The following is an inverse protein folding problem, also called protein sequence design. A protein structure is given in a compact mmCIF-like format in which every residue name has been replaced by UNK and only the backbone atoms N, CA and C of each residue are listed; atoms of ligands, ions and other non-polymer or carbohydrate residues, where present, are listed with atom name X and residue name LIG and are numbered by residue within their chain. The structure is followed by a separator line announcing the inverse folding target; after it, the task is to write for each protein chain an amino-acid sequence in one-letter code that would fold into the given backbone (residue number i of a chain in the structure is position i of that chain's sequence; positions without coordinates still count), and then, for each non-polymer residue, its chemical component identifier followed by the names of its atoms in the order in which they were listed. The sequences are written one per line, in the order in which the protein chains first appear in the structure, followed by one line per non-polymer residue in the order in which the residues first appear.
data_IF_832599120665
#
_entry.id   IF_832599120665
#
_cell.length_a   1.000
_cell.length_b   1.000
_cell.length_c   1.000
_cell.angle_alpha   90.00
_cell.angle_beta   90.00
_cell.angle_gamma   90.00
#
_symmetry.space_group_name_H-M   'P 1'
#
loop_
_entity.id
_entity.type
_entity.pdbx_description
1 polymer ?
#
# COMPACT_ATOMS: atom_id res chain seq x y z
N UNK A 1 26.13 -15.30 -1.31
CA UNK A 1 25.30 -14.52 -2.26
C UNK A 1 26.86 -14.30 -2.97
N UNK A 2 26.95 -13.99 -4.66
CA UNK A 2 27.95 -13.55 -5.23
C UNK A 2 28.82 -12.29 -4.53
N UNK A 3 29.65 -11.94 -4.19
CA UNK A 3 30.73 -11.04 -3.98
C UNK A 3 30.24 -9.77 -4.85
N UNK A 4 30.78 -10.02 -6.28
CA UNK A 4 30.29 -9.25 -6.92
C UNK A 4 28.95 -8.54 -7.46
N UNK A 5 28.02 -9.13 -6.55
CA UNK A 5 26.35 -8.69 -6.31
C UNK A 5 26.27 -7.79 -5.44
N UNK A 6 26.78 -8.17 -4.43
CA UNK A 6 26.63 -7.21 -3.48
C UNK A 6 27.47 -6.01 -3.52
N UNK A 7 28.65 -5.99 -4.35
CA UNK A 7 29.19 -4.72 -4.83
C UNK A 7 28.75 -4.10 -5.56
N UNK A 8 27.93 -4.09 -6.55
CA UNK A 8 27.37 -4.06 -7.71
C UNK A 8 26.08 -3.15 -6.57
N UNK A 9 25.39 -3.44 -5.70
CA UNK A 9 23.91 -3.30 -5.24
C UNK A 9 24.48 -2.27 -4.31
N UNK A 10 25.64 -1.91 -3.90
CA UNK A 10 25.99 -1.24 -2.62
C UNK A 10 26.55 -0.03 -3.45
N UNK A 11 27.19 0.07 -4.85
CA UNK A 11 27.29 1.21 -5.85
C UNK A 11 25.84 1.70 -5.88
N UNK A 12 24.98 1.24 -6.47
CA UNK A 12 24.07 1.56 -6.80
C UNK A 12 22.98 2.33 -5.83
N UNK A 13 22.91 1.98 -4.79
CA UNK A 13 22.67 2.51 -3.52
C UNK A 13 23.35 3.97 -3.13
N UNK A 14 24.64 3.90 -3.06
CA UNK A 14 25.73 5.03 -3.05
C UNK A 14 25.31 6.10 -3.73
N UNK A 15 25.09 5.98 -5.24
CA UNK A 15 24.73 6.87 -6.49
C UNK A 15 23.17 7.07 -5.85
N UNK A 16 21.90 6.36 -5.77
CA UNK A 16 21.14 6.38 -5.08
C UNK A 16 20.85 7.71 -4.02
N UNK A 17 21.65 7.08 -2.80
CA UNK A 17 21.69 7.90 -1.99
C UNK A 17 21.97 9.90 -2.42
N UNK A 18 23.22 9.76 -3.15
CA UNK A 18 24.07 11.33 -3.79
C UNK A 18 22.97 11.43 -4.22
N UNK A 19 21.74 11.08 -5.17
CA UNK A 19 21.00 12.01 -5.86
C UNK A 19 19.62 12.14 -4.84
N UNK A 20 19.28 11.66 -3.91
CA UNK A 20 18.47 11.65 -2.97
C UNK A 20 18.76 13.77 -2.38
N UNK A 21 20.05 13.01 -1.48
CA UNK A 21 20.68 14.46 -0.86
C UNK A 21 20.71 15.66 -1.77
N UNK A 22 20.83 15.36 -3.32
CA UNK A 22 20.92 16.98 -4.03
C UNK A 22 19.60 17.24 -3.89
N UNK A 23 18.67 16.22 -4.70
CA UNK A 23 16.82 16.24 -4.29
C UNK A 23 16.53 17.02 -3.15
N UNK A 24 16.75 16.12 -1.92
CA UNK A 24 16.39 16.98 -0.48
C UNK A 24 17.02 18.37 -0.41
N UNK A 25 18.18 18.58 -0.58
CA UNK A 25 18.86 19.98 -0.46
C UNK A 25 18.22 21.13 -1.35
N UNK A 26 17.22 20.51 -2.63
CA UNK A 26 16.78 21.62 -3.64
C UNK A 26 15.44 21.88 -2.86
N UNK A 27 14.87 20.50 -2.18
CA UNK A 27 13.07 20.76 -1.88
C UNK A 27 12.84 21.48 -0.31
N UNK A 28 14.32 20.94 0.49
CA UNK A 28 14.00 22.18 1.35
C UNK A 28 14.38 23.92 1.48
N UNK A 29 14.96 24.35 0.08
CA UNK A 29 15.22 25.51 -0.34
C UNK A 29 13.66 25.97 -0.87
N UNK A 30 13.16 25.30 -1.94
CA UNK A 30 12.31 25.61 -2.70
C UNK A 30 11.02 25.83 -2.19
N UNK A 31 10.44 24.82 -1.17
CA UNK A 31 9.33 23.81 -0.48
C UNK A 31 8.23 24.58 -1.29
N UNK A 32 8.39 24.10 -2.77
CA UNK A 32 7.44 23.47 -3.96
C UNK A 32 7.43 22.50 -4.47
N UNK A 33 6.54 21.72 -4.52
CA UNK A 33 5.23 21.83 -3.56
C UNK A 33 5.65 21.73 -2.31
N UNK A 34 6.36 20.59 -1.89
CA UNK A 34 6.71 20.44 -0.55
C UNK A 34 8.03 20.42 -0.39
N UNK A 35 8.85 20.91 1.13
CA UNK A 35 9.59 20.84 1.54
C UNK A 35 10.85 19.56 1.58
N UNK A 36 10.17 18.62 1.13
CA UNK A 36 11.00 17.28 0.95
C UNK A 36 11.01 16.60 -0.35
N UNK A 37 11.31 15.17 -0.43
CA UNK A 37 11.04 14.60 -1.74
C UNK A 37 10.82 13.84 -1.52
N UNK A 38 9.18 13.73 -2.18
CA UNK A 38 7.96 12.91 -2.09
C UNK A 38 8.04 11.75 -2.85
N UNK A 39 9.39 11.42 -3.58
CA UNK A 39 9.28 9.83 -3.86
C UNK A 39 10.14 9.44 -2.36
N UNK A 40 9.78 8.24 -2.01
CA UNK A 40 10.66 7.18 -0.86
C UNK A 40 10.72 6.27 -1.57
N UNK A 41 12.04 5.81 -0.37
CA UNK A 41 13.31 4.76 -0.95
C UNK A 41 12.37 3.41 -0.26
N UNK A 42 11.86 2.24 -0.99
CA UNK A 42 11.54 0.96 -0.62
C UNK A 42 12.26 -0.09 -0.72
N UNK A 43 13.29 -0.71 -0.42
CA UNK A 43 14.23 -1.97 -0.65
C UNK A 43 13.18 -3.43 -0.85
N UNK A 44 12.46 -3.38 0.57
CA UNK A 44 11.30 -4.54 0.46
C UNK A 44 10.07 -4.29 -0.29
N UNK A 45 9.12 -5.57 -0.26
CA UNK A 45 7.79 -5.17 -0.48
C UNK A 45 7.28 -4.88 0.65
N UNK A 46 7.65 -5.71 1.53
CA UNK A 46 6.59 -4.78 3.29
C UNK A 46 6.80 -3.80 3.43
N UNK A 47 8.04 -2.72 3.11
CA UNK A 47 8.34 -1.26 2.75
C UNK A 47 7.23 -0.65 2.60
N UNK A 48 7.40 -1.49 0.87
CA UNK A 48 6.74 -0.06 -0.13
C UNK A 48 5.04 -0.57 0.31
N UNK A 49 4.27 -1.85 0.84
CA UNK A 49 3.16 -1.79 1.30
C UNK A 49 2.73 -0.42 2.54
N UNK A 50 3.93 -0.85 3.57
CA UNK A 50 3.52 0.14 4.36
C UNK A 50 4.03 1.80 3.94
N UNK A 51 4.84 2.43 3.26
CA UNK A 51 4.66 3.21 2.43
C UNK A 51 3.61 3.88 1.74
N UNK A 52 2.84 2.98 0.61
CA UNK A 52 2.23 3.33 -0.20
C UNK A 52 0.63 3.38 0.02
N UNK A 53 0.57 2.32 1.18
CA UNK A 53 -1.25 2.28 1.72
C UNK A 53 -1.02 2.38 3.37
N UNK A 54 0.15 1.83 3.89
CA UNK A 54 -0.01 1.58 5.50
C UNK A 54 -0.82 -0.01 5.87
N UNK A 55 -1.14 0.52 7.12
CA UNK A 55 -1.00 1.31 8.01
C UNK A 55 0.23 1.06 8.77
N UNK A 56 0.87 2.34 9.44
CA UNK A 56 1.72 1.80 10.20
C UNK A 56 2.25 0.41 10.83
N UNK A 57 2.99 -0.18 10.57
CA UNK A 57 3.65 -1.39 11.23
C UNK A 57 3.20 -2.82 10.66
N UNK A 58 2.87 -2.80 9.57
CA UNK A 58 2.07 -3.78 8.45
C UNK A 58 3.20 -4.22 8.00
N UNK A 59 4.25 -3.59 7.86
CA UNK A 59 5.37 -3.75 6.85
C UNK A 59 6.17 -5.41 8.21
N UNK A 60 6.22 -5.23 9.19
CA UNK A 60 6.50 -6.28 10.44
C UNK A 60 5.63 -7.76 10.19
N UNK A 61 4.15 -7.53 10.10
CA UNK A 61 3.24 -8.01 10.04
C UNK A 61 3.50 -8.76 8.99
N UNK A 62 3.55 -8.55 7.92
CA UNK A 62 3.58 -8.87 6.49
C UNK A 62 4.83 -10.01 6.25
N UNK A 63 5.90 -9.25 6.89
CA UNK A 63 7.61 -9.92 6.76
C UNK A 63 7.21 -11.42 7.72
N UNK A 64 6.22 -11.32 9.08
CA UNK A 64 6.19 -12.35 10.06
C UNK A 64 5.02 -13.43 8.72
N UNK A 65 3.99 -12.94 8.35
CA UNK A 65 3.13 -13.94 7.92
C UNK A 65 3.59 -14.05 6.16
N UNK A 66 4.11 -13.70 5.50
CA UNK A 66 4.26 -14.45 4.31
C UNK A 66 5.68 -15.14 4.64
N UNK A 67 6.02 -15.75 5.52
CA UNK A 67 7.09 -17.33 5.44
C UNK A 67 5.84 -18.16 5.47
N UNK A 68 4.51 -18.33 6.01
CA UNK A 68 3.71 -19.15 6.16
C UNK A 68 2.19 -19.20 5.39
N UNK A 69 2.14 -17.72 4.95
CA UNK A 69 1.15 -17.73 4.08
C UNK A 69 1.03 -17.11 2.97
N UNK A 70 0.76 -18.02 1.62
CA UNK A 70 0.30 -17.55 -0.14
C UNK A 70 0.02 -15.96 -0.26
N UNK A 71 0.30 -15.65 -0.78
CA UNK A 71 -0.42 -14.04 -1.20
C UNK A 71 -1.63 -13.74 -1.20
N UNK A 72 -2.39 -14.42 -1.68
CA UNK A 72 -4.09 -14.24 -1.28
C UNK A 72 -4.26 -14.48 0.24
N UNK A 73 -3.53 -15.94 0.82
CA UNK A 73 -4.14 -15.97 2.61
C UNK A 73 -3.43 -15.07 3.10
N UNK A 74 -2.08 -14.11 2.62
CA UNK A 74 -1.81 -13.29 3.68
C UNK A 74 -3.13 -11.66 3.10
N UNK A 75 -3.50 -11.40 2.01
CA UNK A 75 -4.27 -10.53 1.99
C UNK A 75 -5.70 -10.54 2.58
N UNK A 76 -6.00 -11.45 2.59
CA UNK A 76 -7.19 -11.89 3.62
C UNK A 76 -7.09 -11.65 5.43
N UNK A 77 -5.93 -12.38 5.35
CA UNK A 77 -4.92 -12.44 6.83
C UNK A 77 -5.32 -10.67 7.38
N UNK A 78 -4.44 -9.62 6.47
CA UNK A 78 -4.01 -8.67 6.96
C UNK A 78 -5.55 -7.60 6.90
N UNK A 79 -6.70 -8.35 6.23
CA UNK A 79 -7.88 -7.65 6.30
C UNK A 79 -8.45 -7.75 7.47
N UNK A 80 -8.30 -9.11 7.74
CA UNK A 80 -8.77 -9.63 9.26
C UNK A 80 -8.10 -8.75 10.44
N UNK A 81 -6.94 -8.84 10.63
CA UNK A 81 -6.18 -8.56 11.46
C UNK A 81 -5.98 -6.37 11.48
N UNK A 82 -6.15 -6.06 10.57
CA UNK A 82 -6.81 -4.46 10.34
C UNK A 82 -8.30 -4.05 10.72
N UNK A 83 -8.83 -5.07 10.30
CA UNK A 83 -10.21 -4.44 10.63
C UNK A 83 -10.49 -5.13 12.60
N UNK A 84 -10.02 -5.89 12.82
CA UNK A 84 -10.02 -6.13 14.55
C UNK A 84 -9.34 -5.25 15.04
N UNK A 85 -7.99 -4.98 14.72
CA UNK A 85 -7.46 -4.17 15.25
C UNK A 85 -7.36 -2.43 15.54
N UNK A 86 -8.76 -2.39 14.61
CA UNK A 86 -9.30 -0.94 13.88
C UNK A 86 -10.69 -0.83 14.82
N UNK A 87 -10.86 -1.49 15.64
CA UNK A 87 -12.57 -1.84 15.87
C UNK A 87 -12.92 -0.61 16.77
N UNK A 88 -13.34 0.04 16.71
CA UNK A 88 -13.97 1.61 17.73
C UNK A 88 -12.64 2.61 18.12
N UNK A 89 -11.82 2.63 16.98
CA UNK A 89 -10.49 3.73 16.92
C UNK A 89 -11.14 4.41 16.13
N UNK A 90 -11.66 4.00 14.93
CA UNK A 90 -11.83 5.09 13.75
C UNK A 90 -13.64 4.48 13.35
N UNK A 91 -13.83 5.37 12.06
CA UNK A 91 -15.06 5.39 11.57
C UNK A 91 -15.20 3.46 10.84
N UNK A 92 -15.71 2.86 11.20
CA UNK A 92 -16.01 1.49 10.14
C UNK A 92 -15.61 1.65 8.74
N UNK A 93 -16.20 2.69 7.69
CA UNK A 93 -15.62 3.07 6.94
C UNK A 93 -14.26 3.18 6.28
N UNK A 94 -13.24 3.63 7.13
CA UNK A 94 -12.08 3.98 7.49
C UNK A 94 -11.20 2.88 6.96
N UNK A 95 -11.63 2.29 8.55
CA UNK A 95 -11.35 1.30 8.42
C UNK A 95 -10.72 -0.31 7.58
N UNK A 96 -12.27 -0.07 6.55
CA UNK A 96 -12.41 -1.15 5.72
C UNK A 96 -11.62 -0.49 4.63
N UNK A 97 -11.85 0.50 4.28
CA UNK A 97 -11.10 1.35 3.26
C UNK A 97 -9.20 1.19 3.11
N UNK A 98 -8.92 1.30 4.44
CA UNK A 98 -7.63 1.02 5.14
C UNK A 98 -7.49 -0.53 4.52
N UNK A 99 -7.97 -1.15 5.51
CA UNK A 99 -7.69 -2.84 5.33
C UNK A 99 -8.03 -3.64 3.29
N UNK A 100 -9.11 -2.92 2.64
CA UNK A 100 -8.88 -3.03 1.23
C UNK A 100 -7.88 -2.45 0.64
N UNK A 101 -7.40 -1.49 0.60
CA UNK A 101 -5.89 -0.86 0.33
C UNK A 101 -4.47 -1.68 0.53
N UNK A 102 -4.54 -2.28 2.10
CA UNK A 102 -3.75 -2.95 2.39
C UNK A 102 -3.46 -3.97 1.44
N UNK A 103 -4.80 -4.78 1.68
CA UNK A 103 -4.44 -6.17 1.22
C UNK A 103 -4.81 -6.37 -0.41
N UNK A 104 -4.89 -5.16 -0.72
CA UNK A 104 -4.90 -4.91 -2.56
C UNK A 104 -3.46 -5.05 -2.69
N UNK A 105 -2.76 -4.20 -1.71
CA UNK A 105 -1.16 -3.89 -2.25
C UNK A 105 -0.15 -5.32 -1.78
N UNK A 106 -0.39 -5.79 -1.15
CA UNK A 106 -0.08 -7.50 -1.29
C UNK A 106 -0.14 -8.35 -2.11
N UNK A 107 -1.47 -8.17 -2.87
CA UNK A 107 -2.07 -8.80 -3.77
C UNK A 107 -1.23 -9.04 -5.37
N UNK A 108 -1.25 -10.22 -5.96
CA UNK A 108 -0.37 -10.51 -7.01
C UNK A 108 -0.62 -9.48 -8.39
N UNK A 109 0.70 -8.95 -8.98
CA UNK A 109 1.81 -8.77 -8.40
C UNK A 109 2.10 -7.61 -7.51
N UNK A 110 2.47 -7.74 -6.18
CA UNK A 110 2.60 -6.61 -4.99
C UNK A 110 3.15 -5.07 -5.17
N UNK A 111 2.55 -4.27 -4.85
CA UNK A 111 3.05 -2.96 -5.00
C UNK A 111 3.56 -2.57 -6.68
N UNK A 112 2.55 -2.91 -7.57
CA UNK A 112 2.96 -2.46 -9.00
C UNK A 112 2.47 -1.33 -9.57
N UNK A 113 1.11 -1.09 -9.15
CA UNK A 113 -0.11 -0.64 -9.42
C UNK A 113 -0.37 0.87 -8.28
N UNK A 114 -0.48 1.55 -9.29
CA UNK A 114 -1.18 3.12 -8.35
C UNK A 114 -2.67 2.57 -7.84
N UNK A 115 -3.32 1.77 -7.87
CA UNK A 115 -4.93 0.85 -7.48
C UNK A 115 -5.12 1.23 -6.36
N UNK A 116 -4.09 0.50 -5.46
CA UNK A 116 -4.48 0.74 -3.84
C UNK A 116 -4.18 1.60 -2.67
N UNK A 117 -3.46 3.14 -3.76
CA UNK A 117 -3.30 4.29 -3.11
C UNK A 117 -4.15 5.09 -3.98
N UNK A 118 -4.38 5.07 -5.22
CA UNK A 118 -5.32 6.13 -5.75
C UNK A 118 -6.34 5.61 -6.83
N UNK A 119 -6.35 4.51 -7.03
CA UNK A 119 -7.38 3.81 -7.70
C UNK A 119 -8.97 3.79 -6.63
N UNK A 120 -8.77 3.37 -5.38
CA UNK A 120 -10.03 3.66 -5.01
C UNK A 120 -10.02 4.50 -3.85
N UNK A 121 -10.67 5.39 -4.26
CA UNK A 121 -11.00 6.87 -3.56
C UNK A 121 -11.81 6.79 -2.18
N UNK A 122 -13.15 6.16 -1.93
CA UNK A 122 -13.23 5.76 -0.44
C UNK A 122 -13.89 4.47 -0.93
N UNK A 123 -14.73 4.75 0.29
CA UNK A 123 -15.41 3.30 0.33
C UNK A 123 -16.82 3.68 1.97
N UNK A 124 -17.63 3.33 0.98
CA UNK A 124 -19.16 3.83 1.85
C UNK A 124 -20.02 2.76 2.24
N UNK A 125 -20.48 2.79 3.93
CA UNK A 125 -22.08 1.54 4.28
C UNK A 125 -23.26 2.38 3.95
N UNK A 126 -23.57 1.89 2.57
CA UNK A 126 -24.77 2.61 2.32
C UNK A 126 -26.20 1.72 2.92
N UNK A 127 -27.30 1.96 2.77
CA UNK A 127 -28.71 1.65 2.96
C UNK A 127 -29.42 1.12 1.60
N UNK A 128 -30.01 -0.10 1.81
CA UNK A 128 -31.36 -0.47 1.13
C UNK A 128 -32.08 0.01 1.28
N UNK A 129 -33.46 -0.17 0.51
CA UNK A 129 -35.00 0.13 0.35
C UNK A 129 -35.66 -0.61 1.54
N UNK A 130 -34.95 -1.51 2.03
CA UNK A 130 -35.54 -2.72 2.72
C UNK A 130 -34.75 -2.33 4.36
N UNK A 131 -33.70 -1.41 3.96
CA UNK A 131 -33.07 -1.04 5.63
C UNK A 131 -31.85 -1.92 5.64
N UNK A 132 -31.17 -2.70 4.64
CA UNK A 132 -30.28 -3.56 5.03
C UNK A 132 -28.99 -2.88 4.69
N UNK A 133 -27.93 -3.34 5.28
CA UNK A 133 -26.61 -2.48 4.88
C UNK A 133 -25.89 -3.13 3.65
N UNK A 134 -25.24 -2.31 2.85
CA UNK A 134 -24.11 -2.72 1.79
C UNK A 134 -22.73 -2.04 1.74
N UNK A 135 -22.02 -2.48 1.37
CA UNK A 135 -20.42 -1.94 0.78
C UNK A 135 -20.50 -1.28 -0.50
N UNK A 136 -20.76 -0.14 -0.37
CA UNK A 136 -19.85 0.65 -2.02
C UNK A 136 -18.03 1.36 -1.66
N UNK A 137 -17.89 0.40 -3.05
CA UNK A 137 -16.23 1.05 -3.56
C UNK A 137 -16.38 2.22 -4.68
N UNK A 138 -15.81 3.09 -4.61
CA UNK A 138 -15.64 4.37 -5.25
C UNK A 138 -14.56 4.24 -5.87
N UNK A 139 -14.09 4.14 -7.26
CA UNK A 139 -13.26 3.73 -8.04
C UNK A 139 -13.03 5.25 -8.75
N UNK A 140 -11.75 6.04 -8.37
CA UNK A 140 -10.71 7.01 -9.16
C UNK A 140 -10.49 6.55 -10.54
N UNK A 141 -10.09 7.39 -11.45
CA UNK A 141 -9.42 7.62 -12.77
C UNK A 141 -8.30 6.81 -12.80
N UNK A 142 -7.23 6.92 -11.68
CA UNK A 142 -6.30 6.10 -11.86
C UNK A 142 -6.03 4.72 -11.02
N UNK A 143 -7.45 4.20 -11.12
CA UNK A 143 -7.92 2.82 -11.23
C UNK A 143 -7.50 1.97 -12.69
N UNK A 144 -7.17 3.18 -13.99
CA UNK A 144 -7.38 2.44 -15.17
C UNK A 144 -5.93 1.77 -14.87
N UNK A 145 -5.05 2.03 -13.77
CA UNK A 145 -3.70 1.28 -14.03
C UNK A 145 -3.80 -0.16 -13.55
N UNK A 146 -4.62 -0.49 -12.96
CA UNK A 146 -5.13 -1.70 -12.43
C UNK A 146 -5.30 -2.37 -13.71
N UNK A 147 -4.98 -3.83 -13.50
CA UNK A 147 -5.48 -4.26 -14.62
C UNK A 147 -7.22 -5.06 -14.38
N UNK A 148 -7.62 -5.74 -14.96
CA UNK A 148 -8.59 -6.67 -14.87
C UNK A 148 -8.13 -7.77 -13.41
N UNK A 149 -7.33 -8.36 -13.63
CA UNK A 149 -6.93 -9.27 -12.16
C UNK A 149 -7.36 -8.43 -10.69
N UNK A 150 -6.78 -7.19 -10.55
CA UNK A 150 -6.42 -6.79 -9.19
C UNK A 150 -7.58 -5.69 -9.50
N UNK A 151 -8.68 -5.36 -10.45
CA UNK A 151 -10.46 -4.98 -10.18
C UNK A 151 -10.91 -6.05 -9.88
N UNK A 152 -10.81 -7.15 -9.90
CA UNK A 152 -11.75 -8.12 -10.01
C UNK A 152 -11.28 -8.74 -8.10
N UNK A 153 -10.33 -8.24 -7.79
CA UNK A 153 -9.64 -8.68 -6.47
C UNK A 153 -10.17 -7.45 -5.66
N UNK A 154 -10.76 -6.30 -5.76
CA UNK A 154 -11.09 -5.53 -5.00
C UNK A 154 -12.80 -5.76 -4.82
N UNK A 155 -13.16 -6.26 -5.69
CA UNK A 155 -14.65 -6.69 -5.36
C UNK A 155 -14.90 -8.28 -4.79
N UNK A 156 -13.85 -8.94 -4.34
CA UNK A 156 -13.92 -10.37 -3.63
C UNK A 156 -13.46 -10.41 -2.37
N UNK A 157 -12.11 -8.83 -1.93
CA UNK A 157 -11.92 -8.42 -0.68
C UNK A 157 -13.05 -7.81 0.38
#
# INVERSE_FOLDING_TARGET
MDPGLEEYRSNILREVDRVYAVASAYRERTREPLPFVETVFADRMEERVELLVGPHGVAEKIRRLRERLSGIELAFKLCEEIVYSSLGAESEEKVIHQAVCTALAVLTPPCITAAPSEGISHVRIKENDDGTRYLAVYFAGPIRAAGGTELASVVVL
#
